data_IF_522590108829
#
_entry.id   IF_522590108829
#
_cell.length_a   1.000
_cell.length_b   1.000
_cell.length_c   1.000
_cell.angle_alpha   90.00
_cell.angle_beta   90.00
_cell.angle_gamma   90.00
#
_symmetry.space_group_name_H-M   'P 1'
#
loop_
_entity.id
_entity.type
_entity.pdbx_description
1 polymer ?
#
# COMPACT_ATOMS: atom_id res chain seq x y z
N UNK A 1 -3.28 7.87 -24.74
CA UNK A 1 -3.12 8.77 -23.95
C UNK A 1 -4.20 8.13 -23.07
N UNK A 2 -3.94 8.28 -21.52
CA UNK A 2 -3.99 7.42 -20.42
C UNK A 2 -5.46 7.89 -19.60
N UNK A 3 -6.13 8.00 -19.93
CA UNK A 3 -7.91 8.13 -19.12
C UNK A 3 -8.06 8.10 -17.60
N UNK A 4 -6.73 8.91 -16.73
CA UNK A 4 -6.90 8.45 -15.84
C UNK A 4 -8.12 9.19 -14.90
N UNK A 5 -8.92 10.31 -15.61
CA UNK A 5 -10.02 10.54 -15.11
C UNK A 5 -11.21 9.46 -15.10
N UNK A 6 -11.60 9.10 -16.53
CA UNK A 6 -12.12 7.90 -16.75
C UNK A 6 -12.22 6.36 -15.46
N UNK A 7 -10.61 6.34 -15.89
CA UNK A 7 -10.05 5.07 -15.36
C UNK A 7 -11.16 5.47 -13.27
N UNK A 8 -10.55 6.81 -12.65
CA UNK A 8 -10.35 7.11 -11.56
C UNK A 8 -12.02 6.77 -11.24
N UNK A 9 -13.03 7.92 -12.45
CA UNK A 9 -14.21 7.87 -11.99
C UNK A 9 -14.94 6.43 -12.46
N UNK A 10 -14.44 5.55 -13.22
CA UNK A 10 -14.81 4.17 -12.89
C UNK A 10 -14.55 3.00 -11.85
N UNK A 11 -13.65 3.26 -11.67
CA UNK A 11 -13.09 2.59 -10.57
C UNK A 11 -13.88 2.22 -10.04
N UNK A 12 -14.27 0.74 -9.39
CA UNK A 12 -15.37 0.41 -9.21
C UNK A 12 -16.12 1.01 -8.21
N UNK A 13 -16.83 2.08 -8.47
CA UNK A 13 -17.97 2.68 -7.30
C UNK A 13 -18.39 1.23 -6.67
N UNK A 14 -17.91 0.70 -6.31
CA UNK A 14 -18.56 -0.81 -5.72
C UNK A 14 -19.63 -0.87 -5.76
N UNK A 15 -20.56 -1.26 -6.30
CA UNK A 15 -21.38 -1.89 -6.60
C UNK A 15 -23.05 -1.63 -5.44
N UNK A 16 -23.62 -0.60 -5.13
CA UNK A 16 -23.95 0.44 -4.06
C UNK A 16 -24.78 -0.09 -3.10
N UNK A 17 -24.11 -1.60 -2.81
CA UNK A 17 -24.66 -2.05 -2.16
C UNK A 17 -24.00 -3.79 -1.35
N UNK A 18 -22.95 -3.09 -0.70
CA UNK A 18 -22.04 -4.04 -0.04
C UNK A 18 -22.44 -5.09 0.88
N UNK A 19 -23.17 -6.20 -0.21
CA UNK A 19 -24.02 -7.41 0.38
C UNK A 19 -23.39 -8.78 -0.19
N UNK A 20 -22.04 -8.79 -0.65
CA UNK A 20 -21.47 -9.93 -1.24
C UNK A 20 -19.80 -9.72 -0.91
N UNK A 21 -18.98 -10.84 -1.75
CA UNK A 21 -18.04 -10.70 -1.52
C UNK A 21 -16.78 -9.77 -2.43
N UNK A 22 -16.07 -8.65 -2.22
CA UNK A 22 -15.61 -8.25 -2.77
C UNK A 22 -14.42 -9.26 -4.14
N UNK A 23 -15.17 -9.01 -5.09
CA UNK A 23 -14.58 -9.10 -6.14
C UNK A 23 -13.29 -8.62 -6.36
N UNK A 24 -11.94 -8.88 -5.87
CA UNK A 24 -10.46 -8.11 -6.21
C UNK A 24 -10.26 -8.26 -7.51
N UNK A 25 -9.91 -9.16 -7.96
CA UNK A 25 -9.71 -9.94 -9.46
C UNK A 25 -10.19 -9.45 -10.59
N UNK A 26 -11.80 -9.37 -10.38
CA UNK A 26 -12.57 -8.43 -11.34
C UNK A 26 -11.92 -6.84 -11.36
N UNK A 27 -11.95 -6.34 -10.31
CA UNK A 27 -11.34 -5.08 -9.93
C UNK A 27 -10.05 -4.51 -10.72
N UNK A 28 -8.77 -5.72 -10.48
CA UNK A 28 -7.42 -5.65 -11.24
C UNK A 28 -7.75 -5.54 -12.43
N UNK A 29 -8.23 -6.77 -12.94
CA UNK A 29 -8.47 -6.89 -14.22
C UNK A 29 -9.16 -5.68 -14.88
N UNK A 30 -10.11 -5.74 -14.86
CA UNK A 30 -10.94 -3.67 -15.05
C UNK A 30 -9.56 -2.73 -14.72
N UNK A 31 -8.91 -2.46 -13.82
CA UNK A 31 -8.17 -1.28 -14.11
C UNK A 31 -6.83 -1.83 -15.07
N UNK A 32 -5.98 -2.75 -15.12
CA UNK A 32 -5.42 -3.28 -15.74
C UNK A 32 -5.92 -2.59 -17.69
N UNK A 33 -7.14 -3.42 -18.22
CA UNK A 33 -7.70 -3.07 -19.06
C UNK A 33 -7.65 -1.70 -19.68
N UNK A 34 -7.55 -0.81 -18.57
CA UNK A 34 -7.39 0.74 -18.78
C UNK A 34 -6.02 1.24 -18.91
N UNK A 35 -5.10 0.94 -18.21
CA UNK A 35 -4.04 1.03 -18.60
C UNK A 35 -3.13 1.12 -19.31
N UNK A 36 -1.81 1.96 -19.62
CA UNK A 36 -1.12 1.61 -20.77
C UNK A 36 -0.21 0.31 -20.25
N UNK A 37 0.79 -0.06 -21.52
CA UNK A 37 1.74 -1.20 -21.11
C UNK A 37 2.28 -0.93 -20.27
N UNK A 38 3.11 0.51 -20.00
CA UNK A 38 4.08 1.12 -19.04
C UNK A 38 3.10 0.97 -17.60
N UNK A 39 2.07 1.71 -17.34
CA UNK A 39 1.39 1.90 -16.31
C UNK A 39 1.32 0.21 -16.06
N UNK A 40 0.53 -0.41 -16.31
CA UNK A 40 0.42 -1.89 -16.04
C UNK A 40 1.71 -2.34 -15.54
N UNK A 41 3.20 -2.25 -16.12
CA UNK A 41 4.40 -3.00 -15.66
C UNK A 41 4.45 -2.53 -14.70
N UNK A 42 4.21 -0.85 -13.72
CA UNK A 42 4.16 -0.44 -12.10
C UNK A 42 2.65 -1.02 -11.34
N UNK A 43 1.86 -1.19 -12.14
CA UNK A 43 1.08 -2.37 -11.26
C UNK A 43 1.26 -3.02 -10.88
N UNK A 44 1.94 -4.68 -12.12
CA UNK A 44 2.52 -5.58 -11.71
C UNK A 44 3.79 -5.51 -10.51
N UNK A 45 4.34 -4.50 -10.74
CA UNK A 45 5.93 -4.22 -10.26
C UNK A 45 5.10 -4.24 -8.27
N UNK A 46 3.86 -3.42 -8.27
CA UNK A 46 3.24 -3.13 -6.85
C UNK A 46 2.67 -4.22 -6.55
N UNK A 47 2.43 -5.21 -7.68
CA UNK A 47 1.23 -6.69 -7.22
C UNK A 47 2.41 -7.73 -6.95
N UNK A 48 3.26 -7.84 -7.21
CA UNK A 48 4.70 -8.28 -7.12
C UNK A 48 5.26 -8.20 -5.40
N UNK A 49 5.06 -6.93 -5.28
CA UNK A 49 5.54 -6.94 -3.81
C UNK A 49 4.53 -7.17 -2.98
N UNK A 50 2.63 -7.89 -2.91
CA UNK A 50 2.46 -7.95 -2.06
C UNK A 50 2.58 -9.80 -1.89
N UNK A 51 3.59 -10.10 -3.01
CA UNK A 51 3.96 -11.87 -3.00
C UNK A 51 5.06 -12.35 -2.20
N UNK A 52 4.78 -12.95 -1.15
CA UNK A 52 5.92 -13.41 0.41
C UNK A 52 7.24 -13.42 0.03
N UNK A 53 6.93 -14.42 -1.40
CA UNK A 53 8.22 -15.38 -2.04
C UNK A 53 8.86 -14.18 -2.55
N UNK A 54 8.32 -13.35 -3.33
CA UNK A 54 9.33 -12.43 -3.92
C UNK A 54 10.21 -11.43 -3.08
N UNK A 55 9.69 -11.41 -1.58
CA UNK A 55 10.19 -10.56 -0.89
C UNK A 55 11.56 -10.55 -0.37
N UNK A 56 12.66 -10.14 -1.61
CA UNK A 56 14.05 -10.14 -1.15
C UNK A 56 14.61 -9.08 -1.46
N UNK A 57 15.82 -9.07 -1.30
CA UNK A 57 17.16 -7.77 -2.01
C UNK A 57 16.81 -7.62 -3.22
N UNK A 58 16.88 -8.79 -3.88
CA UNK A 58 17.03 -8.32 -5.09
C UNK A 58 15.51 -7.52 -5.76
N UNK A 59 14.20 -8.26 -5.09
CA UNK A 59 13.29 -7.42 -5.16
C UNK A 59 12.76 -6.00 -4.57
N UNK A 60 13.53 -5.54 -3.89
CA UNK A 60 13.96 -4.17 -3.46
C UNK A 60 14.78 -3.63 -3.60
N UNK A 61 16.23 -3.92 -4.43
CA UNK A 61 17.32 -3.43 -5.16
C UNK A 61 16.77 -2.92 -6.57
N UNK A 62 15.58 -3.60 -7.29
CA UNK A 62 14.82 -3.09 -8.43
C UNK A 62 14.08 -2.37 -8.32
N UNK A 63 13.15 -2.36 -7.33
CA UNK A 63 12.11 -1.24 -6.48
C UNK A 63 12.38 -0.40 -6.29
N UNK A 64 13.32 0.06 -5.63
CA UNK A 64 14.23 1.36 -5.10
C UNK A 64 14.61 2.30 -6.40
N UNK A 65 15.59 0.90 -7.35
CA UNK A 65 15.93 1.42 -8.57
C UNK A 65 14.92 1.86 -9.82
N UNK A 66 13.66 2.22 -9.45
CA UNK A 66 12.80 2.22 -10.62
C UNK A 66 12.48 3.85 -10.87
N UNK A 67 12.24 4.02 -12.15
CA UNK A 67 12.06 5.37 -11.89
C UNK A 67 10.85 6.19 -11.69
N UNK A 68 10.16 5.51 -11.24
CA UNK A 68 8.83 5.80 -10.64
C UNK A 68 8.54 6.32 -9.82
N UNK A 69 7.90 7.08 -8.66
CA UNK A 69 8.04 7.70 -7.47
C UNK A 69 7.38 6.86 -6.65
N UNK A 70 6.24 6.80 -6.87
CA UNK A 70 5.47 5.70 -5.90
C UNK A 70 6.11 4.62 -5.88
N UNK A 71 6.20 4.04 -6.64
CA UNK A 71 7.30 2.04 -6.47
C UNK A 71 8.60 2.48 -5.80
N UNK A 72 9.34 3.17 -5.88
CA UNK A 72 10.83 3.72 -4.98
C UNK A 72 9.91 3.62 -3.71
N UNK A 73 9.08 5.13 -3.18
CA UNK A 73 8.71 5.51 -2.43
C UNK A 73 8.15 4.75 -1.58
N UNK A 74 6.91 3.70 -2.28
CA UNK A 74 6.21 2.83 -1.20
C UNK A 74 7.27 1.91 -1.05
N UNK A 75 8.00 1.21 -1.66
CA UNK A 75 8.90 0.01 -1.13
C UNK A 75 10.01 0.26 -0.41
N UNK A 76 10.66 1.66 -0.42
CA UNK A 76 11.28 2.12 0.37
C UNK A 76 11.29 1.46 2.05
N UNK A 77 9.39 2.61 1.81
CA UNK A 77 8.74 2.65 3.19
C UNK A 77 8.51 1.09 3.75
N UNK A 78 7.82 0.13 2.75
CA UNK A 78 7.71 -0.92 3.36
C UNK A 78 8.85 -1.91 3.72
N UNK A 79 10.05 -1.51 3.45
CA UNK A 79 11.30 -2.02 3.94
C UNK A 79 11.88 -2.05 4.93
N UNK A 80 11.77 -0.58 4.92
CA UNK A 80 12.01 0.11 6.51
C UNK A 80 11.17 -0.03 7.40
N UNK A 81 10.05 -0.65 7.25
CA UNK A 81 9.01 -0.88 8.67
C UNK A 81 9.26 -2.66 8.49
N UNK A 82 9.47 -2.99 7.52
CA UNK A 82 10.02 -4.63 7.94
C UNK A 82 11.20 -4.94 8.53
N UNK A 83 12.37 -4.35 8.17
CA UNK A 83 13.52 -4.37 8.83
C UNK A 83 13.14 -4.31 10.78
N UNK A 84 12.47 -2.94 10.30
CA UNK A 84 12.17 -2.96 11.94
C UNK A 84 11.13 -3.78 12.89
N UNK A 85 10.18 -4.14 12.02
CA UNK A 85 9.78 -5.35 12.44
C UNK A 85 10.49 -6.88 12.92
N UNK A 86 11.41 -6.92 11.87
CA UNK A 86 12.55 -7.79 12.36
C UNK A 86 13.26 -7.81 13.09
N UNK A 87 14.04 -6.36 13.86
CA UNK A 87 14.53 -6.11 14.75
C UNK A 87 13.62 -6.05 15.98
N UNK A 88 12.61 -5.66 16.15
CA UNK A 88 11.36 -6.42 17.35
C UNK A 88 11.33 -7.20 17.41
N UNK A 89 11.45 -8.41 16.56
CA UNK A 89 11.00 -9.68 16.92
C UNK A 89 12.52 -10.57 17.44
N UNK A 90 13.66 -10.09 17.01
CA UNK A 90 14.70 -10.32 17.15
C UNK A 90 15.10 -10.64 18.74
N UNK A 91 15.08 -8.91 19.70
CA UNK A 91 15.07 -8.55 20.62
C UNK A 91 13.70 -9.33 21.59
N UNK A 92 12.21 -9.64 21.01
CA UNK A 92 11.55 -9.76 21.54
C UNK A 92 11.69 -11.36 22.21
N UNK A 93 12.42 -12.14 21.07
CA UNK A 93 12.66 -13.51 20.79
C UNK A 93 14.00 -13.86 21.07
N UNK A 94 15.04 -12.85 21.61
CA UNK A 94 16.35 -13.11 22.79
C UNK A 94 16.81 -13.41 21.20
N UNK A 95 16.85 -13.31 19.86
CA UNK A 95 18.03 -13.64 18.68
C UNK A 95 18.97 -12.83 18.58
N UNK A 96 19.79 -13.04 18.02
CA UNK A 96 21.31 -12.09 17.64
C UNK A 96 20.60 -11.13 16.83
N UNK A 97 21.04 -9.78 17.38
CA UNK A 97 20.98 -8.19 16.63
C UNK A 97 21.52 -8.88 15.07
N UNK A 98 20.60 -8.05 13.99
CA UNK A 98 20.71 -8.11 12.59
C UNK A 98 20.25 -9.02 12.19
N UNK A 99 20.12 -10.20 12.81
CA UNK A 99 19.73 -11.92 12.27
C UNK A 99 18.64 -11.24 11.30
N UNK A 100 18.71 -12.01 10.06
CA UNK A 100 17.25 -11.63 9.09
C UNK A 100 16.98 -10.25 8.21
N UNK A 101 17.59 -9.29 8.74
CA UNK A 101 17.86 -7.76 8.37
C UNK A 101 18.12 -7.77 6.89
N UNK A 102 17.39 -7.12 6.17
CA UNK A 102 17.66 -6.87 4.90
C UNK A 102 17.76 -6.01 4.04
N UNK A 103 19.62 -6.07 4.43
CA UNK A 103 20.56 -4.68 4.04
C UNK A 103 20.98 -4.95 2.66
N UNK A 104 20.65 -3.79 1.69
CA UNK A 104 20.52 -3.58 -0.03
C UNK A 104 22.12 -3.45 -0.17
N UNK A 105 22.56 -2.54 1.02
CA UNK A 105 23.90 -2.46 0.65
C UNK A 105 24.77 -2.02 1.88
N UNK A 106 25.84 -3.14 2.24
CA UNK A 106 26.39 -3.22 3.67
C UNK A 106 26.98 -1.80 3.89
N UNK A 107 28.11 -1.36 2.65
CA UNK A 107 29.07 -0.08 2.79
C UNK A 107 28.02 1.49 2.73
N UNK A 108 26.75 1.32 2.32
CA UNK A 108 25.95 2.60 2.39
C UNK A 108 25.89 3.21 4.13
N UNK A 109 25.44 3.85 4.29
CA UNK A 109 25.16 4.91 5.51
C UNK A 109 23.95 4.18 5.65
N UNK A 110 23.52 4.03 6.64
CA UNK A 110 22.36 3.57 7.69
C UNK A 110 20.92 4.69 7.15
N UNK A 111 20.46 4.35 6.68
CA UNK A 111 19.38 5.31 6.41
C UNK A 111 18.89 5.41 7.90
N UNK A 112 18.17 6.85 8.10
CA UNK A 112 17.37 7.28 9.32
C UNK A 112 15.98 6.77 8.46
N UNK A 113 15.07 6.22 9.14
CA UNK A 113 13.70 5.51 9.30
C UNK A 113 12.78 6.25 10.01
N UNK A 114 12.40 7.74 9.51
CA UNK A 114 11.62 8.57 10.09
C UNK A 114 10.76 7.74 11.12
N UNK A 115 9.89 6.87 10.36
CA UNK A 115 8.75 6.11 11.16
C UNK A 115 9.57 5.04 12.04
N UNK A 116 10.32 5.25 12.00
CA UNK A 116 10.78 3.54 12.67
C UNK A 116 10.09 4.11 14.54
N UNK A 117 10.11 4.93 15.16
CA UNK A 117 9.25 5.03 16.63
C UNK A 117 8.12 5.21 16.27
N UNK A 118 7.12 4.98 15.72
CA UNK A 118 5.74 4.76 15.27
C UNK A 118 5.47 3.09 14.96
N UNK A 119 6.41 2.72 14.29
CA UNK A 119 6.36 1.32 14.17
C UNK A 119 6.42 0.71 14.94
N UNK A 120 7.68 1.16 16.30
CA UNK A 120 8.07 0.53 17.11
C UNK A 120 6.88 0.62 18.66
N UNK A 121 6.01 1.74 18.46
CA UNK A 121 5.25 1.73 19.06
C UNK A 121 3.87 1.35 19.22
N UNK A 122 3.71 0.81 18.09
CA UNK A 122 2.67 -0.31 17.42
C UNK A 122 3.17 -1.69 18.01
N UNK A 123 3.95 -2.02 18.23
CA UNK A 123 4.65 -3.61 18.02
C UNK A 123 4.48 -3.82 19.53
N UNK A 124 4.94 -2.91 20.24
CA UNK A 124 5.07 -2.86 21.57
C UNK A 124 3.72 -3.04 22.33
N UNK A 125 2.36 -3.01 21.39
CA UNK A 125 1.27 -3.07 22.08
C UNK A 125 0.98 -4.64 22.45
N UNK A 126 0.19 -5.22 23.06
CA UNK A 126 -0.29 -6.53 23.41
C UNK A 126 -0.61 -7.57 22.29
N UNK A 127 -2.11 -6.91 21.71
CA UNK A 127 -2.77 -7.67 20.72
C UNK A 127 -2.18 -8.13 19.49
N UNK A 128 -2.59 -8.99 19.25
CA UNK A 128 -1.64 -9.05 17.37
C UNK A 128 -2.74 -8.13 16.73
N UNK A 129 -4.05 -8.50 16.48
CA UNK A 129 -4.78 -8.08 15.72
C UNK A 129 -4.29 -6.12 15.48
N UNK A 130 -4.55 -6.03 17.17
CA UNK A 130 -4.05 -4.71 16.92
C UNK A 130 -2.56 -3.64 16.50
N UNK A 131 -1.63 -5.12 16.51
CA UNK A 131 -0.65 -4.44 15.93
C UNK A 131 -0.29 -4.59 14.09
N UNK A 132 -1.41 -5.34 14.02
CA UNK A 132 -1.23 -5.68 12.20
C UNK A 132 -2.15 -4.58 11.97
N UNK A 133 -3.17 -4.04 12.49
CA UNK A 133 -4.24 -2.91 11.98
C UNK A 133 -3.32 -1.85 12.35
N UNK A 134 -2.44 -1.65 13.14
CA UNK A 134 -1.53 -0.46 13.35
C UNK A 134 -0.65 -0.31 12.07
N UNK A 135 0.02 -1.70 11.93
CA UNK A 135 1.08 -1.13 11.36
C UNK A 135 0.40 -1.24 9.46
N UNK A 136 -0.44 -1.48 9.13
CA UNK A 136 -1.49 -1.17 7.94
C UNK A 136 -1.86 0.16 8.01
N UNK A 137 -2.45 0.65 9.25
CA UNK A 137 -2.65 1.81 9.01
C UNK A 137 -1.35 2.93 9.02
N UNK A 138 -0.66 2.75 9.28
CA UNK A 138 0.90 3.43 8.89
C UNK A 138 1.54 3.26 7.27
N UNK A 139 0.95 2.14 6.62
CA UNK A 139 1.35 1.81 5.21
C UNK A 139 0.35 2.50 4.63
N UNK A 140 -1.08 2.52 5.19
CA UNK A 140 -2.80 3.47 4.22
C UNK A 140 -1.85 4.74 4.55
N UNK A 141 -1.51 5.61 5.74
CA UNK A 141 -0.80 6.86 6.00
C UNK A 141 0.31 6.76 5.09
N UNK A 142 1.14 6.22 4.21
CA UNK A 142 1.84 5.97 3.81
C UNK A 142 1.90 6.53 2.49
N UNK A 143 0.79 5.63 1.78
CA UNK A 143 -0.01 5.21 0.63
C UNK A 143 -0.46 6.77 0.65
N UNK A 144 -1.16 7.81 0.83
CA UNK A 144 -1.85 8.85 1.29
C UNK A 144 -1.30 10.01 1.10
N UNK A 145 -0.18 10.01 1.75
CA UNK A 145 1.28 10.63 1.37
C UNK A 145 1.81 10.69 0.05
N UNK A 146 2.20 9.49 -0.34
CA UNK A 146 2.98 9.61 -1.66
C UNK A 146 2.07 9.85 -3.01
N UNK A 147 0.07 9.62 -2.33
CA UNK A 147 -0.40 9.98 -3.81
C UNK A 147 -0.73 11.58 -3.67
N UNK A 148 -1.17 12.34 -2.01
CA UNK A 148 -1.03 13.58 -1.74
C UNK A 148 -2.23 13.76 -2.66
N UNK A 149 -2.46 15.27 -3.36
CA UNK A 149 -3.60 15.97 -3.66
C UNK A 149 -3.87 15.04 -5.07
N UNK A 150 -3.38 14.44 -5.77
CA UNK A 150 -3.01 14.03 -7.22
C UNK A 150 -4.51 13.10 -6.90
N UNK A 151 -5.31 12.75 -7.74
CA UNK A 151 -6.40 12.18 -7.94
C UNK A 151 -6.53 11.59 -9.23
N UNK A 152 -6.11 12.37 -10.64
CA UNK A 152 -6.06 11.91 -11.86
C UNK A 152 -4.53 11.25 -12.47
N UNK A 153 -4.07 10.54 -11.97
CA UNK A 153 -2.67 9.77 -11.75
C UNK A 153 -2.39 8.69 -11.47
N UNK A 154 -1.28 8.05 -12.07
CA UNK A 154 -1.18 6.64 -12.10
C UNK A 154 -1.02 6.04 -10.44
N UNK A 155 -0.22 7.58 -9.71
CA UNK A 155 -0.01 7.46 -8.38
C UNK A 155 -1.30 6.79 -7.31
N UNK A 156 -2.26 8.04 -7.64
CA UNK A 156 -3.67 7.62 -7.30
C UNK A 156 -4.29 5.80 -7.45
N UNK A 157 -4.04 5.44 -8.72
CA UNK A 157 -4.29 4.10 -9.37
C UNK A 157 -3.96 3.11 -8.33
N UNK A 158 -2.17 3.36 -8.51
CA UNK A 158 -1.07 2.65 -7.35
C UNK A 158 -1.80 2.43 -6.08
N UNK A 159 -2.09 3.76 -5.37
CA UNK A 159 -2.45 3.92 -3.99
C UNK A 159 -3.84 2.86 -3.91
N UNK A 160 -5.29 2.98 -4.63
CA UNK A 160 -6.00 2.58 -4.89
C UNK A 160 -5.32 1.14 -4.93
N UNK A 161 -5.09 0.54 -5.75
CA UNK A 161 -4.49 -0.63 -5.54
C UNK A 161 -3.95 -1.81 -4.44
N UNK A 162 -2.90 -0.69 -3.68
CA UNK A 162 -1.76 -1.01 -2.44
C UNK A 162 -2.73 -1.28 -1.20
N UNK A 163 -4.18 -0.17 -1.45
CA UNK A 163 -5.25 0.07 -0.24
C UNK A 163 -6.10 -1.04 -0.09
N UNK A 164 -6.84 -1.57 -1.60
CA UNK A 164 -7.24 -2.88 -1.53
C UNK A 164 -6.45 -3.72 -1.23
N UNK A 165 -5.20 -4.46 -1.34
CA UNK A 165 -4.38 -5.27 -1.03
C UNK A 165 -4.91 -5.61 0.44
N UNK A 166 -4.56 -4.23 1.25
CA UNK A 166 -4.59 -4.26 2.49
C UNK A 166 -6.36 -4.92 3.44
N UNK A 167 -7.27 -4.38 2.45
CA UNK A 167 -8.69 -4.81 2.51
C UNK A 167 -9.22 -6.05 2.31
N UNK A 168 -8.34 -6.42 1.11
CA UNK A 168 -8.91 -8.65 0.89
C UNK A 168 -7.87 -8.71 1.80
N UNK A 169 -6.69 -8.57 2.60
CA UNK A 169 -5.71 -9.30 3.71
C UNK A 169 -6.91 -9.33 4.63
N UNK A 170 -7.76 -8.25 4.90
CA UNK A 170 -8.52 -7.97 6.49
C UNK A 170 -9.64 -8.88 6.13
N UNK A 171 -10.32 -8.97 5.02
CA UNK A 171 -11.15 -9.23 4.57
C UNK A 171 -11.20 -11.08 4.94
N UNK A 172 -10.07 -11.62 4.52
CA UNK A 172 -9.51 -13.10 5.27
C UNK A 172 -9.58 -13.33 6.73
N UNK A 173 -8.95 -12.32 7.14
CA UNK A 173 -8.52 -12.28 8.34
C UNK A 173 -9.34 -11.87 9.69
N UNK A 174 -10.19 -10.89 9.50
CA UNK A 174 -11.17 -10.00 10.10
C UNK A 174 -12.22 -9.78 9.42
N UNK A 175 -13.04 -9.98 8.41
CA UNK A 175 -13.53 -9.71 7.97
C UNK A 175 -15.01 -8.40 8.51
N UNK A 176 -15.08 -8.12 9.54
CA UNK A 176 -15.41 -6.62 9.90
C UNK A 176 -14.30 -5.55 10.14
N UNK A 177 -13.26 -5.74 10.18
CA UNK A 177 -12.25 -4.62 10.14
C UNK A 177 -12.32 -4.62 8.57
N UNK A 178 -12.42 -5.79 7.62
CA UNK A 178 -12.33 -5.39 6.39
C UNK A 178 -13.50 -4.99 5.39
N UNK A 179 -14.31 -4.92 6.15
CA UNK A 179 -15.96 -4.08 5.93
C UNK A 179 -15.32 -2.59 6.04
N UNK A 180 -14.98 -2.33 7.38
CA UNK A 180 -14.50 -1.15 8.11
C UNK A 180 -13.79 -0.12 6.65
N UNK A 181 -12.60 -1.04 6.32
CA UNK A 181 -11.25 -0.32 5.44
C UNK A 181 -12.25 -0.10 4.53
N UNK A 182 -12.58 -0.89 3.66
CA UNK A 182 -13.98 -0.95 2.64
C UNK A 182 -14.40 0.32 2.45
N UNK A 183 -15.40 0.18 3.66
CA UNK A 183 -15.96 1.56 3.39
C UNK A 183 -15.29 2.93 3.70
N UNK A 184 -14.22 3.59 4.35
CA UNK A 184 -13.23 4.16 4.32
C UNK A 184 -12.61 4.60 2.55
N UNK A 185 -12.41 3.28 2.25
CA UNK A 185 -11.80 3.66 1.18
C UNK A 185 -12.59 4.21 -0.34
N UNK A 186 -14.20 3.57 -0.13
CA UNK A 186 -14.71 4.18 -0.72
C UNK A 186 -15.45 5.67 -0.44
N UNK A 187 -15.28 6.08 0.77
CA UNK A 187 -15.51 7.25 1.20
C UNK A 187 -14.62 8.20 0.98
N UNK A 188 -13.40 8.26 1.06
CA UNK A 188 -12.24 8.49 0.18
C UNK A 188 -12.50 9.01 -1.15
N UNK A 189 -12.64 7.99 -2.09
CA UNK A 189 -13.23 7.84 -3.65
C UNK A 189 -13.94 8.91 -3.79
N UNK A 190 -15.20 9.10 -3.16
CA UNK A 190 -16.26 9.71 -3.43
C UNK A 190 -16.13 11.61 -2.70
N UNK A 191 -15.37 11.28 -1.77
CA UNK A 191 -14.87 12.91 -1.10
C UNK A 191 -13.95 13.36 -2.42
N UNK A 192 -13.04 12.62 -3.25
CA UNK A 192 -12.13 13.48 -3.90
C UNK A 192 -13.11 13.74 -5.17
N UNK A 193 -13.56 12.43 -5.34
CA UNK A 193 -14.74 13.33 -6.68
C UNK A 193 -15.71 14.45 -6.27
N UNK A 194 -15.60 14.97 -4.92
CA UNK A 194 -16.84 15.83 -5.13
C UNK A 194 -16.17 17.33 -4.85
N UNK A 195 -15.01 17.07 -4.33
CA UNK A 195 -14.21 18.63 -4.02
C UNK A 195 -13.65 18.90 -5.65
N UNK A 196 -13.45 18.25 -6.58
CA UNK A 196 -12.90 18.15 -7.68
C UNK A 196 -14.60 18.95 -8.20
N UNK A 197 -15.81 18.00 -8.83
CA UNK A 197 -16.42 18.76 -9.17
C UNK A 197 -17.25 20.18 -8.31
N UNK A 198 -16.98 20.57 -6.99
CA UNK A 198 -17.12 21.84 -6.93
C UNK A 198 -15.60 22.79 -7.18
N UNK A 199 -14.69 22.41 -7.31
CA UNK A 199 -13.27 23.62 -7.75
C UNK A 199 -13.74 23.59 -9.42
N UNK A 200 -13.73 22.67 -10.41
CA UNK A 200 -14.53 23.00 -11.80
C UNK A 200 -15.70 23.76 -12.04
N UNK A 201 -16.09 24.09 -11.21
CA UNK A 201 -17.85 25.07 -11.31
C UNK A 201 -17.94 26.21 -10.77
N UNK A 202 -16.73 26.79 -10.39
CA UNK A 202 -16.55 27.87 -10.16
C UNK A 202 -15.76 28.79 -11.10
#
# INVERSE_FOLDING_TARGET
>A
MNNYEYIVASLPVITSDYRGELDYEGVIAEIRSQLSKKDNALLDKLLDGFVAENLNADFYLDALASKDAFIREYFSYDLDVRNTRVEFLNKALNRPDGLDILVLDPEAESREFEGRKQVMTVLEGSDILERERGLDELMWAKIDDIVGLQVFTIDAILGFAAKLQIIVRWLKLDPETGRELFRRLVDEIRNNKNTINNEYNR
#
